data_IF_056861267139
#
_entry.id   IF_056861267139
#
_cell.length_a   1.000
_cell.length_b   1.000
_cell.length_c   1.000
_cell.angle_alpha   90.00
_cell.angle_beta   90.00
_cell.angle_gamma   90.00
#
_symmetry.space_group_name_H-M   'P 1'
#
loop_
_entity.id
_entity.type
_entity.pdbx_description
1 polymer ?
#
# COMPACT_ATOMS: atom_id res chain seq x y z
N UNK A 1 9.66 21.73 21.22
CA UNK A 1 10.07 21.54 19.95
C UNK A 1 11.00 20.63 20.41
N UNK A 2 11.20 19.42 19.37
CA UNK A 2 12.85 18.61 19.73
C UNK A 2 13.81 19.60 19.17
N UNK A 3 15.04 19.32 19.28
CA UNK A 3 16.41 19.61 19.00
C UNK A 3 16.94 18.60 18.41
N UNK A 4 17.95 19.20 17.26
CA UNK A 4 18.52 18.77 16.40
C UNK A 4 19.30 17.35 17.07
N UNK A 5 19.68 17.47 18.27
CA UNK A 5 20.37 16.31 18.88
C UNK A 5 18.73 15.11 18.71
N UNK A 6 17.60 15.51 19.98
CA UNK A 6 16.50 14.41 20.08
C UNK A 6 16.30 13.85 18.50
N UNK A 7 16.51 14.62 17.59
CA UNK A 7 15.97 14.00 16.21
C UNK A 7 17.13 13.04 15.63
N UNK A 8 18.46 13.11 16.09
CA UNK A 8 19.59 12.40 15.81
C UNK A 8 19.21 11.40 16.43
N UNK A 9 18.68 11.06 17.82
CA UNK A 9 19.20 10.26 18.97
C UNK A 9 17.69 9.69 18.56
N UNK A 10 16.35 9.79 17.82
CA UNK A 10 15.01 9.14 17.57
C UNK A 10 15.11 8.17 16.48
N UNK A 11 16.31 8.99 15.05
CA UNK A 11 16.83 8.49 14.02
C UNK A 11 18.16 7.40 14.38
N UNK A 12 18.89 7.78 14.94
CA UNK A 12 19.25 6.30 15.51
C UNK A 12 19.02 5.47 16.44
N UNK A 13 18.12 5.17 16.89
CA UNK A 13 17.20 4.19 17.33
C UNK A 13 16.54 3.51 16.52
N UNK A 14 15.66 4.23 15.74
CA UNK A 14 15.07 3.33 14.50
C UNK A 14 16.05 2.72 13.80
N UNK A 15 17.34 3.38 13.22
CA UNK A 15 17.92 2.82 12.23
C UNK A 15 18.71 1.37 13.01
N UNK A 16 18.69 1.39 14.52
CA UNK A 16 19.01 0.07 15.37
C UNK A 16 18.15 -0.38 15.35
N UNK A 17 16.92 -0.14 15.86
CA UNK A 17 15.64 -1.27 15.62
C UNK A 17 15.67 -1.77 14.03
N UNK A 18 15.66 -1.15 13.48
CA UNK A 18 15.47 -1.76 12.02
C UNK A 18 16.58 -3.10 11.39
N UNK A 19 17.59 -3.40 12.07
CA UNK A 19 18.99 -3.66 11.54
C UNK A 19 18.15 -5.69 12.22
N UNK A 20 17.59 -5.73 13.03
CA UNK A 20 16.86 -6.78 13.46
C UNK A 20 16.12 -7.74 13.11
N UNK A 21 14.88 -6.41 11.83
CA UNK A 21 13.95 -7.18 11.55
C UNK A 21 14.40 -8.17 10.66
N UNK A 22 14.06 -9.32 10.35
CA UNK A 22 14.30 -10.34 9.26
C UNK A 22 13.47 -9.89 7.80
N UNK A 23 14.22 -9.42 6.96
CA UNK A 23 13.09 -8.79 5.91
C UNK A 23 12.14 -10.14 5.47
N UNK A 24 11.06 -9.64 5.30
CA UNK A 24 10.20 -10.95 4.99
C UNK A 24 10.45 -11.60 3.94
N UNK A 25 10.04 -12.89 3.99
CA UNK A 25 10.77 -13.84 2.97
C UNK A 25 9.90 -13.43 1.86
N UNK A 26 10.48 -13.26 1.04
CA UNK A 26 9.91 -12.90 -0.60
C UNK A 26 8.62 -13.91 -0.65
N UNK A 27 7.45 -13.03 -1.00
CA UNK A 27 6.30 -14.11 -1.05
C UNK A 27 6.27 -15.26 -2.11
N UNK A 28 6.37 -16.41 -2.50
CA UNK A 28 5.78 -17.08 -2.91
C UNK A 28 5.17 -16.71 -4.02
N UNK A 29 4.92 -16.91 -5.28
CA UNK A 29 3.65 -17.23 -5.91
C UNK A 29 2.60 -17.00 -5.72
N UNK A 30 1.44 -16.44 -5.82
CA UNK A 30 0.37 -16.44 -4.94
C UNK A 30 -0.55 -17.38 -5.64
N UNK A 31 -1.17 -17.87 -4.88
CA UNK A 31 -2.51 -19.24 -5.16
C UNK A 31 -3.54 -18.24 -5.65
N UNK A 32 -4.10 -18.81 -6.34
CA UNK A 32 -4.97 -18.05 -6.71
C UNK A 32 -5.93 -17.12 -5.76
N UNK A 33 -6.42 -16.20 -6.04
CA UNK A 33 -6.88 -14.98 -4.89
C UNK A 33 -8.36 -16.35 -4.43
N UNK A 34 -8.64 -16.00 -3.21
CA UNK A 34 -9.89 -16.86 -2.36
C UNK A 34 -11.26 -16.18 -2.66
N UNK A 35 -12.05 -17.15 -3.48
CA UNK A 35 -13.37 -16.56 -3.98
C UNK A 35 -13.95 -15.26 -3.67
N UNK A 36 -14.05 -15.10 -2.22
CA UNK A 36 -14.64 -13.84 -1.61
C UNK A 36 -13.72 -12.48 -2.17
N UNK A 37 -12.40 -12.83 -1.80
CA UNK A 37 -11.36 -11.79 -2.89
C UNK A 37 -11.50 -11.35 -3.94
N UNK A 38 -11.64 -12.55 -5.31
CA UNK A 38 -11.98 -12.22 -6.64
C UNK A 38 -12.86 -11.82 -6.50
N UNK A 39 -14.47 -11.68 -5.97
CA UNK A 39 -15.55 -11.21 -6.17
C UNK A 39 -15.07 -9.74 -5.54
N UNK A 40 -14.96 -9.11 -4.89
CA UNK A 40 -14.24 -7.95 -4.11
C UNK A 40 -13.44 -7.17 -5.82
N UNK A 41 -12.13 -8.01 -6.01
CA UNK A 41 -11.47 -7.53 -7.30
C UNK A 41 -12.09 -6.74 -8.17
N UNK A 42 -13.53 -7.78 -8.74
CA UNK A 42 -14.24 -8.03 -9.60
C UNK A 42 -15.65 -6.93 -9.63
N UNK A 43 -15.94 -6.61 -8.28
CA UNK A 43 -16.98 -5.24 -7.62
C UNK A 43 -16.13 -4.25 -8.00
N UNK A 44 -15.02 -3.86 -7.78
CA UNK A 44 -14.20 -2.76 -7.70
C UNK A 44 -12.91 -2.83 -9.12
N UNK A 45 -13.27 -3.95 -10.20
CA UNK A 45 -13.09 -3.50 -11.85
C UNK A 45 -11.38 -3.51 -11.12
N UNK A 46 -10.36 -3.71 -10.60
CA UNK A 46 -9.00 -3.25 -9.88
C UNK A 46 -7.85 -3.39 -10.54
N UNK A 47 -8.30 -4.65 -11.44
CA UNK A 47 -7.20 -5.32 -12.45
C UNK A 47 -7.34 -4.39 -13.72
N UNK A 48 -8.07 -4.12 -14.19
CA UNK A 48 -8.66 -3.60 -14.97
C UNK A 48 -7.65 -2.22 -15.60
N UNK A 49 -7.39 -1.29 -14.42
CA UNK A 49 -6.67 -0.56 -14.64
C UNK A 49 -4.88 -0.71 -13.85
N UNK A 50 -4.73 -1.52 -12.82
CA UNK A 50 -3.53 -1.99 -11.98
C UNK A 50 -3.17 -3.25 -12.77
N UNK A 51 -3.33 -4.30 -13.51
CA UNK A 51 -2.95 -5.10 -14.18
C UNK A 51 -3.55 -6.21 -13.76
N UNK A 52 -3.52 -7.25 -14.65
CA UNK A 52 -4.04 -8.27 -13.77
C UNK A 52 -3.31 -9.14 -12.63
N UNK A 53 -2.17 -8.94 -12.57
CA UNK A 53 -1.16 -9.25 -11.27
C UNK A 53 -1.03 -8.20 -9.95
N UNK A 54 -2.20 -7.01 -10.76
CA UNK A 54 -1.90 -5.87 -9.94
C UNK A 54 -0.38 -4.90 -9.86
N UNK A 55 0.47 -5.25 -10.48
CA UNK A 55 2.31 -5.29 -10.84
C UNK A 55 2.52 -4.75 -11.91
N UNK A 56 1.27 -4.93 -13.28
CA UNK A 56 1.47 -3.78 -14.77
C UNK A 56 0.35 -3.43 -14.63
N UNK A 57 0.20 -2.27 -14.69
CA UNK A 57 -0.63 -0.79 -14.28
C UNK A 57 -0.71 -1.32 -16.27
N UNK A 58 -1.68 -0.66 -16.99
CA UNK A 58 -1.99 -0.37 -18.26
C UNK A 58 -1.73 0.67 -18.67
N UNK A 59 -1.19 1.72 -17.91
CA UNK A 59 -0.61 3.10 -18.09
C UNK A 59 -0.11 3.42 -16.92
N UNK A 60 0.86 4.32 -17.21
CA UNK A 60 1.89 4.91 -16.43
C UNK A 60 1.41 6.03 -15.42
N UNK A 61 0.05 6.21 -15.48
CA UNK A 61 -0.45 6.97 -14.32
C UNK A 61 -1.34 6.43 -13.31
N UNK A 62 -1.46 5.15 -13.69
CA UNK A 62 -1.71 4.04 -12.08
C UNK A 62 -1.15 3.31 -11.81
N UNK A 63 -0.81 3.04 -9.86
CA UNK A 63 0.13 2.68 -9.66
C UNK A 63 0.32 1.46 -9.80
N UNK A 64 1.23 0.91 -9.85
CA UNK A 64 1.70 -0.87 -9.17
C UNK A 64 1.36 -0.66 -7.63
N UNK A 65 0.83 -2.03 -7.08
CA UNK A 65 -0.08 -1.59 -5.85
C UNK A 65 0.30 -3.49 -4.78
N UNK A 66 0.68 -4.33 -5.94
CA UNK A 66 1.18 -5.53 -5.61
C UNK A 66 2.51 -5.83 -4.60
N UNK A 67 2.21 -6.13 -3.40
CA UNK A 67 3.31 -6.33 -2.10
C UNK A 67 3.46 -4.97 -1.91
N UNK A 68 2.51 -3.93 -2.02
CA UNK A 68 2.68 -2.58 -0.69
C UNK A 68 1.96 -2.93 0.22
N UNK A 69 2.40 -2.12 1.47
CA UNK A 69 2.03 -2.41 3.14
C UNK A 69 0.45 -2.51 2.90
N UNK A 70 0.15 -3.78 3.52
CA UNK A 70 -1.64 -3.39 4.29
C UNK A 70 -1.85 -2.54 4.71
N UNK A 71 -1.12 -1.75 5.61
CA UNK A 71 -2.11 -0.89 6.74
C UNK A 71 -1.71 0.52 5.86
N UNK A 72 -0.95 0.60 4.97
CA UNK A 72 -0.67 1.95 3.70
C UNK A 72 -2.14 1.66 2.76
N UNK A 73 -2.23 0.86 2.24
CA UNK A 73 -3.32 0.03 1.14
C UNK A 73 -4.70 0.35 1.77
N UNK A 74 -4.82 -0.05 2.69
CA UNK A 74 -6.19 0.22 3.85
C UNK A 74 -6.14 1.80 3.97
N UNK A 75 -5.41 2.24 4.61
CA UNK A 75 -5.81 3.96 4.69
C UNK A 75 -5.73 4.94 3.17
N UNK A 76 -4.93 4.66 2.53
CA UNK A 76 -5.03 5.22 1.09
C UNK A 76 -6.56 4.88 0.60
N UNK A 77 -6.68 3.62 0.62
CA UNK A 77 -8.59 3.39 0.20
C UNK A 77 -9.43 4.02 1.05
N UNK A 78 -8.96 4.11 2.22
CA UNK A 78 -10.58 4.74 2.94
C UNK A 78 -10.17 6.32 2.90
N UNK A 79 -8.86 7.00 2.36
CA UNK A 79 -8.82 8.51 2.03
C UNK A 79 -9.75 8.98 0.91
N UNK A 80 -9.73 7.64 -0.17
CA UNK A 80 -10.11 7.73 -1.40
C UNK A 80 -11.89 8.07 -1.45
N UNK A 81 -12.49 7.58 0.03
CA UNK A 81 -13.79 7.62 0.23
C UNK A 81 -14.36 8.86 0.90
N UNK A 82 -13.13 9.98 1.69
CA UNK A 82 -13.28 11.01 2.33
C UNK A 82 -13.09 12.12 1.34
N UNK A 83 -14.23 12.42 0.66
CA UNK A 83 -14.12 13.58 -0.65
C UNK A 83 -13.44 15.04 0.04
N UNK A 84 -13.61 15.56 1.14
CA UNK A 84 -14.27 16.93 1.66
C UNK A 84 -12.98 17.57 2.66
N UNK A 85 -12.04 16.76 3.08
CA UNK A 85 -11.18 16.43 3.92
C UNK A 85 -9.81 17.18 3.49
N UNK A 86 -9.14 18.21 3.31
CA UNK A 86 -7.96 18.37 2.55
C UNK A 86 -6.59 17.71 3.37
N UNK A 87 -6.71 17.33 4.52
CA UNK A 87 -5.97 16.62 5.12
C UNK A 87 -5.96 15.23 5.41
N UNK A 88 -6.54 14.31 4.62
CA UNK A 88 -7.08 12.88 4.83
C UNK A 88 -7.41 12.71 3.52
N UNK A 89 -8.24 13.32 2.97
CA UNK A 89 -8.61 12.66 1.58
C UNK A 89 -7.48 12.57 0.60
N UNK A 90 -8.20 12.05 -0.07
CA UNK A 90 -7.16 11.65 -2.01
C UNK A 90 -8.26 11.94 -2.88
N UNK A 91 -8.37 13.32 -3.70
CA UNK A 91 -8.73 13.58 -4.57
C UNK A 91 -8.41 13.28 -5.74
N UNK A 92 -9.27 12.06 -6.21
CA UNK A 92 -9.15 10.95 -7.42
C UNK A 92 -10.44 10.33 -7.67
N UNK A 93 -11.15 11.44 -8.67
CA UNK A 93 -12.26 10.88 -9.28
C UNK A 93 -12.74 8.79 -9.67
N UNK A 94 -11.65 8.42 -10.01
CA UNK A 94 -11.61 7.34 -10.36
C UNK A 94 -12.00 6.36 -9.12
N UNK A 95 -10.55 6.29 -8.21
CA UNK A 95 -10.74 5.35 -7.29
C UNK A 95 -11.35 6.11 -6.13
N UNK A 96 -11.85 7.13 -6.09
CA UNK A 96 -12.85 7.57 -5.28
C UNK A 96 -14.02 6.84 -5.53
N UNK A 97 -14.31 7.09 -6.68
CA UNK A 97 -15.76 6.06 -7.16
C UNK A 97 -15.75 4.90 -6.97
N UNK A 98 -14.35 4.12 -7.06
CA UNK A 98 -14.20 2.73 -7.15
C UNK A 98 -14.56 2.49 -5.25
N UNK A 99 -13.30 3.35 -4.25
CA UNK A 99 -13.66 3.19 -3.12
C UNK A 99 -14.46 2.89 -2.51
N UNK A 100 -15.92 3.85 -2.90
CA UNK A 100 -16.79 4.19 -2.62
C UNK A 100 -17.89 2.86 -2.67
N UNK A 101 -17.60 2.03 -3.72
CA UNK A 101 -18.13 0.03 -3.28
C UNK A 101 -18.13 -0.35 -2.02
N UNK A 102 -17.34 0.21 -1.45
CA UNK A 102 -16.48 -0.85 -0.06
C UNK A 102 -16.71 -0.45 1.46
N UNK A 103 -17.34 -1.67 2.19
CA UNK A 103 -17.50 -1.04 3.47
C UNK A 103 -15.76 -1.37 3.60
N UNK A 104 -15.63 -0.67 5.46
CA UNK A 104 -14.04 -0.71 5.28
C UNK A 104 -13.53 -1.89 5.60
N UNK A 105 -14.47 -3.02 5.86
CA UNK A 105 -13.94 -4.44 5.95
C UNK A 105 -13.53 -5.07 4.65
N UNK A 106 -14.40 -4.80 3.88
CA UNK A 106 -13.65 -5.37 2.27
C UNK A 106 -12.56 -4.25 2.07
N UNK A 107 -12.45 -3.12 2.02
CA UNK A 107 -10.94 -2.77 2.16
C UNK A 107 -9.94 -2.83 2.54
N UNK A 108 -10.05 -3.49 3.81
CA UNK A 108 -8.87 -4.32 5.25
C UNK A 108 -8.87 -5.49 4.10
N UNK A 109 -9.71 -6.55 3.88
CA UNK A 109 -9.67 -7.65 3.24
C UNK A 109 -8.90 -7.63 1.80
N UNK A 110 -9.00 -6.11 0.93
CA UNK A 110 -8.48 -6.29 -0.18
C UNK A 110 -7.32 -5.54 0.25
N UNK A 111 -6.84 -4.97 0.97
CA UNK A 111 -5.72 -4.36 1.12
C UNK A 111 -4.73 -5.42 1.97
N UNK A 112 -5.19 -6.70 2.43
CA UNK A 112 -4.58 -7.85 3.13
C UNK A 112 -4.12 -8.94 1.64
N UNK A 113 -5.01 -8.60 1.36
CA UNK A 113 -4.68 -9.74 -0.38
C UNK A 113 -3.65 -9.04 -1.13
N UNK A 114 -3.62 -7.85 -1.57
CA UNK A 114 -2.81 -7.42 -1.97
C UNK A 114 -1.32 -7.11 -1.87
N UNK A 115 -1.17 -6.82 -0.46
CA UNK A 115 0.04 -6.77 0.69
C UNK A 115 0.70 -7.88 0.25
N UNK A 116 -0.05 -9.40 0.41
CA UNK A 116 0.74 -10.64 0.25
C UNK A 116 1.27 -11.16 -1.25
N UNK A 117 0.61 -10.31 -2.27
CA UNK A 117 1.13 -10.61 -3.52
C UNK A 117 2.54 -10.25 -3.88
N UNK A 118 3.16 -10.77 -4.43
CA UNK A 118 4.92 -10.68 -5.44
C UNK A 118 4.67 -9.25 -6.12
N UNK A 119 5.49 -8.51 -5.57
CA UNK A 119 4.91 -6.95 -6.44
C UNK A 119 6.50 -6.69 -6.31
N UNK A 120 7.19 -5.76 -7.15
CA UNK A 120 8.32 -4.92 -7.36
C UNK A 120 8.47 -4.08 -6.77
N UNK A 121 8.09 -3.44 -5.45
CA UNK A 121 8.09 -2.29 -4.64
C UNK A 121 9.09 -3.16 -4.17
N UNK A 122 9.71 -1.94 -3.60
CA UNK A 122 10.88 -2.63 -2.82
C UNK A 122 11.61 -0.73 -1.84
N UNK A 123 11.48 -1.15 -0.56
CA UNK A 123 12.32 -0.56 0.09
C UNK A 123 14.05 -0.58 0.40
N UNK A 124 14.55 0.84 -0.40
CA UNK A 124 15.89 1.08 -0.32
C UNK A 124 16.46 1.95 0.83
N UNK A 125 17.25 0.93 1.46
CA UNK A 125 17.89 1.36 2.53
C UNK A 125 18.64 2.59 2.03
N UNK A 126 18.32 4.22 2.86
CA UNK A 126 19.86 4.66 2.73
C UNK A 126 20.97 4.28 3.05
N UNK A 127 21.87 3.93 2.99
CA UNK A 127 23.56 3.64 3.55
C UNK A 127 23.54 4.56 4.45
N UNK A 128 23.78 5.56 3.82
CA UNK A 128 24.33 6.88 4.79
C UNK A 128 23.39 8.25 4.40
N UNK A 129 23.06 8.50 5.95
CA UNK A 129 22.78 10.58 5.43
C UNK A 129 24.42 10.97 5.01
N UNK A 130 24.19 11.34 3.91
CA UNK A 130 25.17 12.56 3.74
C UNK A 130 24.84 13.42 4.51
N UNK A 131 25.95 13.99 5.58
CA UNK A 131 25.90 15.16 6.01
C UNK A 131 26.36 16.69 5.31
#
# INVERSE_FOLDING_TARGET
SMSDQDIADVAAFYEASGKDIPSPAAPTAPAAAPADIQALLTKGNCMACHGADLNKPIDASYPKIAGQHADYLYVALKSYQTERNPQIGRANAIMGTQAKLFTHTELKQLATYVASLPGELKTVAQPKLRR
#
